data_IF_220476627585
#
_entry.id   IF_220476627585
#
_cell.length_a   1.000
_cell.length_b   1.000
_cell.length_c   1.000
_cell.angle_alpha   90.00
_cell.angle_beta   90.00
_cell.angle_gamma   90.00
#
_symmetry.space_group_name_H-M   'P 1'
#
loop_
_entity.id
_entity.type
_entity.pdbx_description
1 polymer ?
#
# COMPACT_ATOMS: atom_id res chain seq x y z
N UNK A 1 -8.51 0.24 -26.91
CA UNK A 1 -7.42 1.65 -26.81
C UNK A 1 -7.25 1.47 -25.10
N UNK A 2 -6.56 0.77 -23.97
CA UNK A 2 -7.48 0.61 -22.90
C UNK A 2 -6.65 2.47 -22.26
N UNK A 3 -7.90 2.97 -21.33
CA UNK A 3 -7.79 4.35 -21.24
C UNK A 3 -7.06 3.64 -19.55
N UNK A 4 -5.63 4.60 -19.63
CA UNK A 4 -4.74 4.30 -18.30
C UNK A 4 -5.61 4.34 -17.26
N UNK A 5 -5.44 3.49 -16.29
CA UNK A 5 -6.58 3.31 -15.32
C UNK A 5 -6.18 4.36 -14.14
N UNK A 6 -6.65 5.67 -13.64
CA UNK A 6 -6.57 6.12 -12.65
C UNK A 6 -6.35 5.67 -11.51
N UNK A 7 -5.32 5.92 -11.37
CA UNK A 7 -4.37 5.68 -9.56
C UNK A 7 -4.62 6.87 -8.77
N UNK A 8 -5.68 6.99 -8.06
CA UNK A 8 -5.90 8.23 -7.29
C UNK A 8 -5.14 7.53 -5.93
N UNK A 9 -4.52 8.43 -5.31
CA UNK A 9 -3.56 7.91 -3.99
C UNK A 9 -3.65 9.65 -3.50
N UNK A 10 -4.18 9.97 -2.50
CA UNK A 10 -4.88 11.20 -1.63
C UNK A 10 -3.73 11.05 -0.79
N UNK A 11 -2.78 12.11 -0.07
CA UNK A 11 -1.91 11.76 1.00
C UNK A 11 -2.96 12.03 2.40
N UNK A 12 -2.89 11.20 3.43
CA UNK A 12 -3.34 11.60 4.94
C UNK A 12 -2.35 12.44 5.21
N UNK A 13 -2.36 13.33 5.68
CA UNK A 13 -1.51 14.70 6.13
C UNK A 13 -0.78 14.16 7.49
N UNK A 14 -2.01 14.04 8.54
CA UNK A 14 -1.78 13.91 9.82
C UNK A 14 -0.68 12.30 9.90
N UNK A 15 -1.06 11.32 9.08
CA UNK A 15 -0.28 10.40 8.93
C UNK A 15 0.94 10.52 8.65
N UNK A 16 1.20 11.71 7.68
CA UNK A 16 2.57 12.00 6.99
C UNK A 16 3.24 12.41 8.28
N UNK A 17 2.60 13.71 9.04
CA UNK A 17 3.46 14.04 10.25
C UNK A 17 3.99 12.65 11.00
N UNK A 18 2.86 11.73 11.30
CA UNK A 18 3.63 10.60 12.33
C UNK A 18 4.49 9.89 11.51
N UNK A 19 4.16 9.14 9.84
CA UNK A 19 5.66 8.92 9.34
C UNK A 19 7.17 9.57 9.03
N UNK A 20 6.76 10.56 9.51
CA UNK A 20 7.89 11.58 9.65
C UNK A 20 8.72 11.59 10.49
N UNK A 21 7.79 11.74 12.11
CA UNK A 21 8.43 11.64 13.27
C UNK A 21 9.18 10.20 12.95
N UNK A 22 8.65 8.63 12.73
CA UNK A 22 9.59 7.71 12.05
C UNK A 22 11.05 7.97 11.77
N UNK A 23 10.63 8.48 10.75
CA UNK A 23 11.79 8.52 9.77
C UNK A 23 13.25 9.74 10.69
N UNK A 24 12.97 10.61 11.45
CA UNK A 24 13.55 11.54 12.94
C UNK A 24 13.79 10.66 13.59
N UNK A 25 13.01 9.89 13.87
CA UNK A 25 13.13 8.92 15.37
C UNK A 25 14.43 7.80 14.57
N UNK A 26 14.34 7.43 13.70
CA UNK A 26 15.91 6.48 13.00
C UNK A 26 17.27 7.46 12.46
N UNK A 27 17.30 8.61 12.14
CA UNK A 27 18.16 9.68 11.92
C UNK A 27 18.51 9.77 13.92
N UNK A 28 17.68 9.88 14.33
CA UNK A 28 18.42 10.40 15.83
C UNK A 28 19.55 9.19 16.12
N UNK A 29 19.06 7.64 16.40
CA UNK A 29 19.74 6.53 16.84
C UNK A 29 20.48 6.41 15.64
N UNK A 30 20.76 7.00 14.20
CA UNK A 30 22.28 6.77 14.00
C UNK A 30 23.34 8.16 13.76
N UNK A 31 22.33 9.59 14.64
CA UNK A 31 23.42 10.41 15.13
C UNK A 31 23.96 10.15 16.43
N UNK A 32 23.04 9.34 17.12
CA UNK A 32 23.69 8.72 18.64
C UNK A 32 24.85 7.84 18.60
N UNK A 33 24.50 6.96 17.27
CA UNK A 33 25.62 6.16 17.21
C UNK A 33 27.68 6.50 16.55
N UNK A 34 27.04 8.16 16.51
CA UNK A 34 28.72 8.51 15.98
C UNK A 34 29.14 8.27 14.61
N UNK A 35 28.26 7.97 13.32
CA UNK A 35 28.83 7.15 12.28
C UNK A 35 28.77 8.59 11.65
N UNK A 36 30.07 8.65 10.87
CA UNK A 36 29.98 9.49 9.75
C UNK A 36 28.53 9.63 8.62
N UNK A 37 27.97 10.70 8.40
CA UNK A 37 26.70 11.06 7.80
C UNK A 37 25.59 10.29 7.93
N UNK A 38 25.11 10.72 9.45
CA UNK A 38 24.01 10.33 10.18
C UNK A 38 22.53 10.36 10.04
N UNK A 39 22.19 11.35 8.75
CA UNK A 39 20.83 11.51 8.07
C UNK A 39 21.20 10.32 7.06
N UNK A 40 22.06 10.68 6.60
CA UNK A 40 22.48 9.62 5.23
C UNK A 40 21.65 8.10 5.53
N UNK A 41 22.33 7.66 6.58
CA UNK A 41 22.48 6.06 7.06
C UNK A 41 20.90 6.06 7.80
N UNK A 42 20.25 6.90 8.01
CA UNK A 42 19.28 7.22 8.63
C UNK A 42 17.85 7.02 7.66
N UNK A 43 18.28 8.06 6.84
CA UNK A 43 17.03 7.91 5.19
C UNK A 43 17.33 6.68 4.53
N UNK A 44 18.28 5.92 4.36
CA UNK A 44 18.82 4.52 3.86
C UNK A 44 18.20 3.31 4.72
N UNK A 45 18.37 3.57 5.98
CA UNK A 45 17.31 2.57 6.72
C UNK A 45 15.82 2.55 6.73
N UNK A 46 15.59 3.54 6.89
CA UNK A 46 13.95 3.66 6.43
C UNK A 46 13.55 3.51 5.16
N UNK A 47 14.02 3.56 3.98
CA UNK A 47 13.91 3.67 2.77
C UNK A 47 13.87 1.95 2.68
N UNK A 48 14.85 1.39 2.87
CA UNK A 48 15.23 -0.47 3.20
C UNK A 48 14.31 -0.73 4.02
N UNK A 49 14.06 0.20 5.36
CA UNK A 49 12.50 -1.18 6.06
C UNK A 49 11.40 -0.44 5.37
N UNK A 50 11.14 0.52 4.87
CA UNK A 50 9.63 0.43 3.65
C UNK A 50 9.58 0.04 2.69
N UNK A 51 11.04 -0.52 1.62
CA UNK A 51 11.08 -1.16 0.96
C UNK A 51 10.62 -2.41 1.27
N UNK A 52 11.08 -2.98 2.57
CA UNK A 52 11.42 -4.83 2.71
C UNK A 52 9.20 -4.71 3.30
N UNK A 53 8.87 -3.71 3.79
CA UNK A 53 7.83 -4.05 4.82
C UNK A 53 6.43 -4.04 3.34
N UNK A 54 6.65 -3.27 2.49
CA UNK A 54 5.88 -3.28 1.38
C UNK A 54 6.21 -4.17 0.36
N UNK A 55 7.07 -4.67 0.08
CA UNK A 55 7.35 -5.70 -0.51
C UNK A 55 6.74 -7.25 0.06
N UNK A 56 7.09 -7.21 1.29
CA UNK A 56 6.30 -8.41 2.34
C UNK A 56 4.41 -8.23 2.04
N UNK A 57 3.99 -7.64 2.55
CA UNK A 57 3.09 -7.08 3.31
C UNK A 57 1.99 -7.27 2.50
N UNK A 58 2.55 -6.48 0.97
CA UNK A 58 1.73 -5.78 -0.33
C UNK A 58 1.75 -6.73 -1.65
N UNK A 59 2.54 -7.99 -1.19
CA UNK A 59 2.38 -9.09 -2.54
C UNK A 59 1.62 -9.75 -2.96
N UNK A 60 0.53 -9.57 -2.74
CA UNK A 60 -1.04 -9.92 -3.32
C UNK A 60 -2.04 -8.56 -4.15
N UNK A 61 -1.78 -7.23 -3.80
CA UNK A 61 -2.16 -5.87 -3.71
C UNK A 61 -1.31 -6.03 -4.64
N UNK A 62 -0.18 -6.24 -4.89
CA UNK A 62 0.96 -5.70 -6.45
C UNK A 62 0.33 -6.67 -7.26
N UNK A 63 0.08 -7.67 -6.68
CA UNK A 63 0.26 -8.76 -7.87
C UNK A 63 -0.90 -8.61 -8.77
N UNK A 64 -2.33 -8.29 -7.87
CA UNK A 64 -3.66 -7.75 -8.31
C UNK A 64 -3.15 -6.34 -9.08
N UNK A 65 -3.09 -5.69 -9.06
CA UNK A 65 -2.15 -4.36 -9.86
C UNK A 65 -1.64 -4.69 -10.77
N UNK A 66 -0.56 -5.37 -11.17
CA UNK A 66 -0.01 -6.06 -11.90
C UNK A 66 -0.85 -6.76 -13.33
N UNK A 67 -1.84 -7.55 -12.65
CA UNK A 67 -2.66 -8.35 -13.44
C UNK A 67 -3.70 -7.85 -14.10
N UNK A 68 -3.96 -6.55 -13.46
CA UNK A 68 -4.66 -5.56 -14.06
C UNK A 68 -4.35 -4.89 -14.84
N UNK A 69 -3.24 -4.26 -14.94
CA UNK A 69 -2.17 -3.69 -16.00
C UNK A 69 -2.62 -4.37 -17.73
N UNK A 70 -2.21 -5.72 -17.16
CA UNK A 70 -2.50 -7.08 -18.60
C UNK A 70 -3.85 -7.51 -18.65
N UNK A 71 -5.15 -6.95 -17.49
CA UNK A 71 -6.36 -7.10 -18.59
C UNK A 71 -6.94 -8.47 -17.83
N UNK A 72 -6.07 -8.70 -17.35
CA UNK A 72 -6.31 -10.28 -16.63
C UNK A 72 -7.10 -9.90 -15.63
N UNK A 73 -8.33 -9.45 -15.66
CA UNK A 73 -9.43 -8.98 -14.50
C UNK A 73 -9.98 -10.11 -13.74
N UNK A 74 -10.28 -11.13 -14.15
CA UNK A 74 -10.78 -12.49 -13.14
C UNK A 74 -9.44 -13.28 -12.24
N UNK A 75 -8.69 -12.82 -12.50
CA UNK A 75 -7.17 -13.27 -11.95
C UNK A 75 -6.54 -12.09 -11.43
N UNK A 76 -6.74 -11.02 -11.33
CA UNK A 76 -6.37 -9.82 -10.66
C UNK A 76 -7.81 -9.60 -9.19
N UNK A 77 -8.73 -9.90 -9.57
CA UNK A 77 -9.64 -10.08 -8.43
C UNK A 77 -9.29 -11.07 -7.28
N UNK A 78 -8.63 -11.89 -7.58
CA UNK A 78 -8.78 -13.67 -6.51
C UNK A 78 -7.24 -13.15 -5.74
N UNK A 79 -6.64 -11.65 -6.63
CA UNK A 79 -5.42 -11.17 -5.63
C UNK A 79 -6.15 -9.84 -4.33
N UNK A 80 -6.79 -9.44 -4.85
CA UNK A 80 -7.91 -8.52 -3.98
C UNK A 80 -8.16 -9.13 -3.18
N UNK A 81 -9.27 -9.92 -3.34
CA UNK A 81 -9.93 -10.74 -2.46
C UNK A 81 -8.69 -11.14 -1.13
N UNK A 82 -7.66 -11.37 -1.38
CA UNK A 82 -7.13 -11.72 -0.64
C UNK A 82 -6.10 -10.89 0.35
N UNK A 83 -5.79 -10.04 -0.86
CA UNK A 83 -5.30 -8.76 0.29
C UNK A 83 -6.50 -8.50 1.08
N UNK A 84 -7.88 -8.11 0.92
CA UNK A 84 -8.95 -7.87 1.95
C UNK A 84 -9.18 -8.80 2.80
N UNK A 85 -8.78 -10.05 2.28
CA UNK A 85 -8.84 -10.41 3.81
C UNK A 85 -7.63 -10.25 4.81
N UNK A 86 -6.68 -10.72 4.12
CA UNK A 86 -5.47 -9.84 4.91
C UNK A 86 -5.30 -9.00 5.84
N UNK A 87 -5.87 -7.80 5.16
CA UNK A 87 -5.93 -6.74 5.64
C UNK A 87 -7.34 -6.64 6.84
N UNK A 88 -8.14 -7.20 6.77
CA UNK A 88 -8.98 -7.53 7.75
C UNK A 88 -8.63 -8.02 8.41
N UNK A 89 -7.95 -9.86 8.48
CA UNK A 89 -7.50 -10.09 9.70
C UNK A 89 -6.51 -9.39 10.33
N UNK A 90 -5.45 -8.74 9.95
CA UNK A 90 -5.61 -7.79 10.28
C UNK A 90 -5.31 -6.09 10.52
N UNK A 91 -6.43 -5.70 10.78
CA UNK A 91 -6.76 -4.33 10.70
C UNK A 91 -6.41 -3.15 11.53
N UNK A 92 -5.43 -3.84 12.83
CA UNK A 92 -3.87 -2.95 12.76
C UNK A 92 -3.52 -2.19 12.50
N UNK A 93 -2.55 -3.21 11.29
CA UNK A 93 -1.74 -2.91 10.06
C UNK A 93 -2.32 -1.91 9.19
N UNK A 94 -3.38 -2.14 8.74
CA UNK A 94 -3.95 -0.88 7.97
C UNK A 94 -4.46 0.30 8.28
N UNK A 95 -4.95 0.13 10.14
CA UNK A 95 -4.97 1.29 11.11
C UNK A 95 -3.85 2.42 11.05
N UNK A 96 -3.08 1.62 11.38
CA UNK A 96 -1.92 2.04 11.98
C UNK A 96 -0.39 2.21 10.62
N UNK A 97 -0.74 2.12 9.45
CA UNK A 97 -0.22 1.89 8.60
C UNK A 97 1.17 2.87 8.11
N UNK A 98 0.91 4.16 8.84
CA UNK A 98 2.19 4.82 9.09
C UNK A 98 3.18 4.40 9.73
N UNK A 99 3.29 3.31 10.50
CA UNK A 99 4.09 2.33 11.20
C UNK A 99 4.43 1.31 10.60
N UNK A 100 3.29 0.26 10.38
CA UNK A 100 3.13 -1.45 9.44
C UNK A 100 3.94 -0.74 8.47
N UNK A 101 3.99 -0.10 7.36
CA UNK A 101 4.02 -0.06 5.93
C UNK A 101 4.96 1.16 5.49
N UNK A 102 5.02 2.19 6.51
CA UNK A 102 5.48 3.15 6.17
C UNK A 102 4.83 4.30 5.68
N UNK A 103 3.49 4.22 5.26
CA UNK A 103 3.33 4.62 4.59
C UNK A 103 1.46 5.92 4.64
N UNK A 104 1.47 6.67 4.14
CA UNK A 104 0.76 8.03 4.14
C UNK A 104 -0.80 8.00 3.27
N UNK A 105 -1.09 6.70 2.82
CA UNK A 105 -2.03 6.88 1.90
C UNK A 105 -3.46 7.01 2.60
N UNK A 106 -4.19 7.80 1.94
CA UNK A 106 -5.55 8.27 2.84
C UNK A 106 -6.45 7.00 2.70
N UNK A 107 -6.91 6.31 1.36
CA UNK A 107 -7.50 5.26 1.54
C UNK A 107 -6.72 3.99 1.91
N UNK A 108 -7.44 3.02 2.83
CA UNK A 108 -7.56 2.03 3.30
C UNK A 108 -6.30 0.97 2.64
N UNK A 109 -6.11 0.01 2.67
CA UNK A 109 -6.05 -1.13 1.22
C UNK A 109 -6.92 -2.32 1.55
N UNK A 110 -8.24 -2.69 2.70
CA UNK A 110 -9.37 -2.69 1.92
C UNK A 110 -10.05 -2.07 1.31
N UNK A 111 -9.99 -0.62 1.10
CA UNK A 111 -11.01 0.03 0.75
C UNK A 111 -10.45 -0.42 -0.82
N UNK A 112 -9.18 0.58 -0.94
CA UNK A 112 -8.45 -0.15 -1.84
C UNK A 112 -8.69 -1.36 -2.53
N UNK A 113 -8.54 -2.64 -2.17
CA UNK A 113 -9.07 -3.94 -2.43
C UNK A 113 -10.42 -3.98 -3.02
N UNK A 114 -10.96 -3.94 -2.50
CA UNK A 114 -12.84 -3.57 -2.94
C UNK A 114 -12.77 -2.66 -4.07
N UNK A 115 -12.02 -1.33 -3.95
CA UNK A 115 -12.35 -0.42 -5.42
C UNK A 115 -11.88 -1.10 -6.44
N UNK A 116 -11.14 -2.19 -6.53
CA UNK A 116 -9.82 -2.76 -7.35
C UNK A 116 -11.56 -3.75 -7.88
N UNK A 117 -11.43 -4.66 -6.83
CA UNK A 117 -12.53 -5.45 -6.88
C UNK A 117 -13.97 -5.00 -8.26
N UNK A 118 -14.53 -4.62 -7.61
CA UNK A 118 -15.26 -3.51 -8.00
C UNK A 118 -15.16 -3.33 -9.81
N UNK A 119 -14.17 -2.24 -10.23
CA UNK A 119 -13.77 -2.41 -11.68
C UNK A 119 -13.32 -3.67 -11.91
N UNK A 120 -12.30 -4.29 -12.01
CA UNK A 120 -12.14 -5.32 -12.23
C UNK A 120 -13.30 -6.06 -12.56
N UNK A 121 -14.43 -6.22 -11.88
CA UNK A 121 -15.21 -7.03 -12.30
C UNK A 121 -16.34 -6.40 -13.18
N UNK A 122 -16.35 -4.98 -13.14
CA UNK A 122 -17.04 -3.99 -14.47
C UNK A 122 -16.40 -4.35 -15.57
N UNK A 123 -15.03 -4.34 -15.63
CA UNK A 123 -14.04 -4.83 -16.92
C UNK A 123 -14.44 -6.08 -17.65
N UNK A 124 -14.84 -6.84 -16.56
CA UNK A 124 -14.69 -8.70 -16.86
C UNK A 124 -16.50 -9.08 -16.85
N UNK A 125 -17.01 -8.00 -17.47
CA UNK A 125 -18.59 -7.68 -17.87
C UNK A 125 -19.47 -8.17 -16.89
N UNK A 126 -19.27 -8.52 -15.39
CA UNK A 126 -20.04 -8.64 -14.54
C UNK A 126 -20.21 -7.35 -13.79
N UNK A 127 -21.51 -6.74 -14.10
CA UNK A 127 -21.78 -5.62 -13.76
C UNK A 127 -22.67 -5.81 -12.74
N UNK A 128 -23.02 -6.58 -12.33
CA UNK A 128 -24.29 -7.12 -10.87
C UNK A 128 -23.00 -7.21 -9.89
N UNK A 129 -21.79 -7.68 -9.97
CA UNK A 129 -20.72 -7.97 -8.72
C UNK A 129 -19.83 -6.53 -9.11
N UNK A 130 -19.85 -5.93 -10.13
CA UNK A 130 -19.25 -4.64 -9.65
C UNK A 130 -20.35 -3.47 -8.85
N UNK A 131 -21.53 -3.75 -8.41
CA UNK A 131 -22.24 -2.70 -7.76
C UNK A 131 -22.26 -3.29 -6.97
N UNK A 132 -21.87 -4.17 -6.30
CA UNK A 132 -22.52 -5.03 -4.81
C UNK A 132 -20.90 -4.31 -4.13
N UNK A 133 -20.34 -4.03 -4.57
CA UNK A 133 -19.01 -3.54 -3.70
C UNK A 133 -18.49 -2.46 -3.58
#
# INVERSE_FOLDING_TARGET
MGTAIPVFRPVAWISLVRQLTVMAFLMFIWYKSGIPYPYLWGSMSYLLLSFCLRSLLLQEHRAGMKLTKKERFTEAIQHFEKSYEFFTRHTWMDKYRYLALLSSGRLSYREMALINIAFCSGQAGDGIMARGY
#
